data_IF_076209176118
#
_entry.id   IF_076209176118
#
_cell.length_a   1.000
_cell.length_b   1.000
_cell.length_c   1.000
_cell.angle_alpha   90.00
_cell.angle_beta   90.00
_cell.angle_gamma   90.00
#
_symmetry.space_group_name_H-M   'P 1'
#
loop_
_entity.id
_entity.type
_entity.pdbx_description
1 polymer ?
#
# COMPACT_ATOMS: atom_id res chain seq x y z
N UNK A 1 45.24 -26.76 -3.26
CA UNK A 1 43.84 -27.37 -2.32
C UNK A 1 42.74 -27.12 -2.62
N UNK A 2 41.73 -27.93 -3.57
CA UNK A 2 40.68 -27.70 -3.33
C UNK A 2 39.80 -27.14 -2.92
N UNK A 3 38.83 -25.70 -2.74
CA UNK A 3 37.98 -25.52 -2.01
C UNK A 3 36.96 -26.77 -1.81
N UNK A 4 36.89 -26.92 -0.89
CA UNK A 4 35.70 -27.72 -0.31
C UNK A 4 34.37 -26.99 -0.44
N UNK A 5 34.24 -26.02 -0.03
CA UNK A 5 33.51 -24.87 -0.06
C UNK A 5 33.09 -24.12 -1.06
N UNK A 6 32.24 -23.68 -1.98
CA UNK A 6 32.21 -22.73 -2.84
C UNK A 6 31.89 -20.96 -1.74
N UNK A 7 32.27 -20.35 -2.21
CA UNK A 7 31.93 -18.75 -1.82
C UNK A 7 30.56 -18.43 -1.75
N UNK A 8 30.50 -18.77 -2.91
CA UNK A 8 28.95 -18.38 -3.13
C UNK A 8 27.46 -18.91 -2.69
N UNK A 9 27.94 -20.36 -2.28
CA UNK A 9 27.17 -21.32 -1.68
C UNK A 9 27.29 -20.73 -0.10
N UNK A 10 28.27 -20.23 0.80
CA UNK A 10 28.38 -20.37 1.67
C UNK A 10 27.79 -19.15 2.08
N UNK A 11 27.86 -17.97 0.84
CA UNK A 11 26.68 -16.65 1.07
C UNK A 11 25.72 -16.80 0.99
N UNK A 12 24.69 -17.90 0.56
CA UNK A 12 23.40 -18.41 0.84
C UNK A 12 23.35 -18.68 2.25
N UNK A 13 23.99 -19.14 2.81
CA UNK A 13 23.65 -20.36 3.68
C UNK A 13 24.23 -19.27 4.78
N UNK A 14 24.60 -18.13 4.98
CA UNK A 14 25.26 -16.98 5.88
C UNK A 14 23.77 -16.56 5.63
N UNK A 15 23.40 -15.99 4.76
CA UNK A 15 22.29 -15.01 4.42
C UNK A 15 20.85 -15.86 4.68
N UNK A 16 20.82 -17.03 5.32
CA UNK A 16 19.72 -17.54 5.55
C UNK A 16 19.46 -17.39 7.33
N UNK A 17 17.63 -17.28 7.29
CA UNK A 17 17.35 -17.34 8.47
C UNK A 17 17.71 -18.18 9.67
N UNK A 18 18.36 -19.24 9.36
CA UNK A 18 19.07 -20.16 10.88
C UNK A 18 20.27 -19.82 10.95
N UNK A 19 20.67 -18.91 9.85
CA UNK A 19 22.05 -18.48 10.67
C UNK A 19 22.06 -17.18 11.54
N UNK A 20 21.48 -16.25 11.02
CA UNK A 20 20.54 -15.18 11.78
C UNK A 20 19.91 -15.26 12.71
N UNK A 21 18.92 -16.39 13.08
CA UNK A 21 18.50 -16.29 14.13
C UNK A 21 19.64 -17.17 15.43
N UNK A 22 20.75 -17.56 14.90
CA UNK A 22 21.61 -18.36 15.96
C UNK A 22 22.41 -17.21 16.25
N UNK A 23 23.02 -16.44 15.08
CA UNK A 23 24.08 -15.27 15.51
C UNK A 23 23.49 -14.64 16.52
N UNK A 24 21.90 -14.01 16.11
CA UNK A 24 21.12 -13.34 17.06
C UNK A 24 21.37 -13.84 18.67
N UNK A 25 21.11 -14.79 18.96
CA UNK A 25 21.13 -16.00 19.92
C UNK A 25 22.48 -15.69 21.18
N UNK A 26 23.75 -15.85 20.16
CA UNK A 26 24.38 -15.61 20.88
C UNK A 26 25.03 -14.05 20.88
N UNK A 27 24.71 -13.22 20.40
CA UNK A 27 24.83 -11.99 20.66
C UNK A 27 24.79 -10.74 21.67
N UNK A 28 25.56 -10.45 21.88
CA UNK A 28 26.21 -9.66 23.33
C UNK A 28 25.57 -7.76 23.03
N UNK A 29 24.22 -7.44 24.00
CA UNK A 29 23.96 -6.18 24.12
C UNK A 29 22.71 -5.88 23.62
N UNK A 30 21.64 -5.39 24.73
CA UNK A 30 20.50 -5.55 24.21
C UNK A 30 20.04 -4.49 22.67
N UNK A 31 20.73 -3.11 22.70
CA UNK A 31 19.79 -1.70 22.33
C UNK A 31 21.17 -2.27 20.71
N UNK A 32 22.31 -3.04 20.95
CA UNK A 32 22.85 -2.87 19.39
C UNK A 32 23.43 -4.43 20.01
N UNK A 33 22.85 -5.17 18.84
CA UNK A 33 23.55 -6.93 19.30
C UNK A 33 24.87 -6.83 18.19
N UNK A 34 26.02 -7.17 19.14
CA UNK A 34 27.39 -7.42 18.03
C UNK A 34 27.77 -9.05 18.36
N UNK A 35 27.74 -9.41 17.37
CA UNK A 35 27.97 -11.01 16.58
C UNK A 35 29.11 -11.48 17.56
N UNK A 36 29.07 -12.77 17.83
CA UNK A 36 29.73 -13.49 18.78
C UNK A 36 30.38 -13.98 17.97
N UNK A 37 32.16 -13.63 17.53
CA UNK A 37 32.81 -14.27 17.05
C UNK A 37 33.17 -16.18 17.26
N UNK A 38 33.18 -16.64 18.19
CA UNK A 38 33.50 -17.88 18.61
C UNK A 38 32.27 -18.72 18.75
N UNK A 39 31.10 -17.95 18.70
CA UNK A 39 30.02 -19.03 18.77
C UNK A 39 29.46 -19.01 17.10
N UNK A 40 29.79 -17.92 16.79
CA UNK A 40 29.61 -17.66 14.95
C UNK A 40 30.36 -19.33 14.44
N UNK A 41 31.86 -19.37 14.59
CA UNK A 41 32.79 -20.41 14.25
C UNK A 41 32.32 -21.52 14.52
N UNK A 42 31.13 -22.14 15.58
CA UNK A 42 30.82 -23.32 16.21
C UNK A 42 29.97 -23.77 15.46
N UNK A 43 28.73 -22.46 14.51
CA UNK A 43 27.88 -22.95 14.40
C UNK A 43 28.03 -23.91 12.78
N UNK A 44 26.82 -25.19 12.79
CA UNK A 44 27.38 -26.39 11.96
C UNK A 44 27.05 -25.73 10.65
N UNK A 45 27.38 -26.20 9.02
CA UNK A 45 26.65 -25.91 8.50
C UNK A 45 26.47 -27.38 7.10
N UNK A 46 25.50 -27.79 6.25
CA UNK A 46 26.09 -28.84 5.79
C UNK A 46 26.52 -28.31 4.27
N UNK A 47 27.45 -29.09 3.80
CA UNK A 47 28.38 -29.27 3.13
C UNK A 47 28.65 -30.40 1.72
N UNK A 48 27.83 -30.36 1.34
CA UNK A 48 27.80 -31.06 0.00
C UNK A 48 28.65 -31.49 -0.83
N UNK A 49 28.44 -32.37 -2.14
CA UNK A 49 29.25 -32.31 -2.74
C UNK A 49 29.44 -30.81 -4.20
N UNK A 50 30.56 -30.50 -4.24
CA UNK A 50 30.76 -29.52 -4.96
C UNK A 50 29.67 -29.14 -6.38
N UNK A 51 29.60 -30.81 -7.15
CA UNK A 51 28.71 -30.44 -7.96
C UNK A 51 27.13 -29.91 -7.54
N UNK A 52 26.75 -30.44 -6.26
CA UNK A 52 25.63 -30.08 -5.69
C UNK A 52 25.10 -28.70 -5.25
N UNK A 53 26.39 -27.92 -4.64
CA UNK A 53 26.88 -26.74 -4.51
C UNK A 53 26.72 -25.74 -5.65
N UNK A 54 27.38 -26.31 -6.87
CA UNK A 54 27.22 -25.48 -7.99
C UNK A 54 25.86 -25.31 -8.68
N UNK A 55 24.83 -26.48 -8.02
CA UNK A 55 23.25 -26.64 -8.64
C UNK A 55 22.83 -25.33 -7.81
N UNK A 56 22.67 -25.54 -6.81
CA UNK A 56 22.30 -24.85 -5.83
C UNK A 56 22.40 -23.05 -5.82
N UNK A 57 23.78 -22.99 -6.04
CA UNK A 57 24.13 -21.55 -6.52
C UNK A 57 23.28 -21.66 -8.02
N UNK A 58 23.62 -22.22 -8.78
CA UNK A 58 22.71 -21.43 -10.02
C UNK A 58 21.47 -21.82 -10.00
N UNK A 59 20.52 -22.12 -9.17
CA UNK A 59 19.29 -22.27 -9.30
C UNK A 59 18.83 -21.09 -8.21
N UNK A 60 19.91 -20.67 -7.44
CA UNK A 60 19.68 -19.45 -6.53
C UNK A 60 19.92 -18.00 -6.92
N UNK A 61 20.67 -18.39 -7.55
CA UNK A 61 21.33 -17.26 -8.78
C UNK A 61 19.98 -16.95 -9.81
N UNK A 62 19.67 -17.29 -10.58
CA UNK A 62 19.13 -17.46 -11.04
C UNK A 62 17.42 -16.54 -10.50
N UNK A 63 16.87 -17.36 -9.68
CA UNK A 63 15.98 -16.25 -9.09
C UNK A 63 16.12 -15.26 -8.37
N UNK A 64 17.66 -14.44 -7.97
CA UNK A 64 17.61 -13.35 -7.47
C UNK A 64 18.00 -12.46 -8.90
N UNK A 65 18.56 -12.83 -9.63
CA UNK A 65 18.46 -12.46 -11.01
C UNK A 65 17.02 -11.99 -11.41
N UNK A 66 15.91 -12.98 -11.53
CA UNK A 66 14.93 -12.87 -11.87
C UNK A 66 13.91 -11.79 -10.87
N UNK A 67 14.74 -11.76 -9.40
CA UNK A 67 13.54 -11.26 -8.64
C UNK A 67 13.74 -9.57 -9.03
N UNK A 68 15.43 -9.28 -9.26
CA UNK A 68 16.04 -7.99 -9.70
C UNK A 68 15.43 -7.09 -10.80
N UNK A 69 15.57 -8.43 -11.81
CA UNK A 69 15.10 -8.10 -13.43
C UNK A 69 13.20 -7.69 -13.13
N UNK A 70 12.60 -8.15 -12.16
CA UNK A 70 10.95 -8.02 -11.99
C UNK A 70 11.10 -6.43 -11.30
N UNK A 71 11.90 -6.21 -9.67
CA UNK A 71 11.90 -4.67 -9.43
C UNK A 71 12.50 -4.01 -10.66
N UNK A 72 13.35 -3.84 -11.12
CA UNK A 72 13.75 -3.34 -12.58
C UNK A 72 12.81 -2.85 -13.64
N UNK A 73 12.01 -3.50 -13.87
CA UNK A 73 10.52 -3.42 -14.87
C UNK A 73 10.03 -2.74 -14.18
N UNK A 74 9.57 -3.52 -13.06
CA UNK A 74 8.08 -2.40 -11.89
C UNK A 74 8.61 -1.47 -12.27
N UNK A 75 9.86 -0.55 -11.70
CA UNK A 75 10.20 0.60 -11.36
C UNK A 75 10.04 1.49 -12.53
N UNK A 76 10.71 1.42 -13.94
CA UNK A 76 10.30 1.31 -14.99
C UNK A 76 8.64 1.61 -15.75
N UNK A 77 8.00 0.49 -15.05
CA UNK A 77 6.75 0.46 -15.92
C UNK A 77 5.95 1.52 -14.79
N UNK A 78 6.16 1.87 -13.30
CA UNK A 78 5.95 2.92 -12.54
C UNK A 78 6.37 4.64 -12.76
N UNK A 79 7.61 4.91 -13.69
CA UNK A 79 8.03 5.62 -14.58
C UNK A 79 7.06 6.37 -15.54
N UNK A 80 7.29 5.10 -16.73
CA UNK A 80 6.42 5.11 -17.83
C UNK A 80 5.33 5.63 -17.28
N UNK A 81 4.36 5.08 -16.64
CA UNK A 81 2.41 5.08 -16.12
C UNK A 81 2.86 6.88 -15.86
N UNK A 82 3.47 7.26 -14.86
CA UNK A 82 3.50 8.43 -14.42
C UNK A 82 3.64 9.56 -15.73
N UNK A 83 5.02 9.23 -16.47
CA UNK A 83 5.22 10.38 -17.87
C UNK A 83 3.74 10.46 -18.63
N UNK A 84 2.87 9.14 -18.76
CA UNK A 84 1.99 9.50 -19.52
C UNK A 84 0.87 9.94 -18.93
N UNK A 85 0.29 9.52 -17.56
CA UNK A 85 -0.16 10.37 -16.74
C UNK A 85 -0.08 11.71 -16.82
N UNK A 86 1.07 12.25 -16.61
CA UNK A 86 1.01 13.90 -16.35
C UNK A 86 0.86 14.13 -17.90
N UNK A 87 1.47 13.73 -19.07
CA UNK A 87 1.15 14.23 -20.60
C UNK A 87 -0.38 14.19 -20.62
N UNK A 88 -1.10 12.73 -20.65
CA UNK A 88 -2.56 13.09 -20.80
C UNK A 88 -3.31 13.80 -20.29
N UNK A 89 -2.88 13.82 -18.85
CA UNK A 89 -4.08 15.41 -18.57
C UNK A 89 -3.10 16.57 -18.30
N UNK A 90 -2.58 16.72 -19.20
CA UNK A 90 -1.71 18.25 -19.61
C UNK A 90 -2.94 18.82 -20.38
N UNK A 91 -3.76 19.72 -20.43
CA UNK A 91 -4.32 20.24 -21.07
C UNK A 91 -3.82 20.60 -22.59
N UNK A 92 -4.10 19.92 -23.38
CA UNK A 92 -4.13 20.25 -24.90
C UNK A 92 -4.07 21.43 -25.66
N UNK A 93 -3.61 22.54 -25.60
CA UNK A 93 -4.13 23.70 -26.37
C UNK A 93 -5.15 23.70 -27.32
N UNK A 94 -4.30 22.25 -28.24
CA UNK A 94 -5.85 22.04 -29.54
C UNK A 94 -6.60 21.22 -29.54
N UNK A 95 -6.85 20.47 -28.03
CA UNK A 95 -8.10 19.29 -27.78
C UNK A 95 -9.50 20.18 -27.29
N UNK A 96 -9.23 21.50 -27.42
CA UNK A 96 -10.94 21.83 -27.03
C UNK A 96 -11.49 21.92 -25.77
N UNK A 97 -10.73 21.66 -25.02
CA UNK A 97 -10.48 21.66 -23.54
C UNK A 97 -10.43 22.88 -22.90
N UNK A 98 -11.74 23.43 -21.52
CA UNK A 98 -11.98 24.40 -21.29
C UNK A 98 -11.44 24.30 -19.83
N UNK A 99 -10.63 25.26 -19.32
CA UNK A 99 -10.94 25.58 -18.07
C UNK A 99 -12.35 26.11 -17.67
N UNK A 100 -12.69 24.78 -16.61
CA UNK A 100 -13.99 25.36 -15.42
C UNK A 100 -13.59 25.01 -13.63
N UNK A 101 -14.09 25.74 -13.11
CA UNK A 101 -13.96 25.72 -11.37
C UNK A 101 -14.74 24.46 -11.11
N UNK A 102 -14.32 23.89 -10.00
CA UNK A 102 -14.15 22.50 -9.50
C UNK A 102 -15.90 22.88 -8.97
N UNK A 103 -16.46 23.85 -8.58
CA UNK A 103 -17.80 24.10 -7.90
C UNK A 103 -18.68 24.03 -8.79
N UNK A 104 -17.91 23.97 -10.34
CA UNK A 104 -18.96 24.14 -10.94
C UNK A 104 -19.31 22.62 -11.49
N UNK A 105 -18.48 22.13 -11.30
CA UNK A 105 -18.55 20.22 -11.43
C UNK A 105 -19.90 19.57 -10.99
N UNK A 106 -19.40 20.26 -9.09
CA UNK A 106 -20.41 19.48 -7.86
C UNK A 106 -20.08 19.98 -6.66
N UNK A 107 -20.85 20.08 -5.89
CA UNK A 107 -20.80 20.35 -4.62
C UNK A 107 -19.99 19.55 -3.59
N UNK A 108 -19.04 19.76 -3.15
CA UNK A 108 -18.12 19.14 -1.79
C UNK A 108 -19.58 18.60 -0.72
N UNK A 109 -19.33 17.04 -0.70
CA UNK A 109 -20.69 16.27 0.10
C UNK A 109 -19.07 15.73 0.94
N UNK A 110 -19.93 15.46 2.42
CA UNK A 110 -19.29 14.43 3.66
C UNK A 110 -21.02 13.58 3.93
N UNK A 111 -20.18 12.69 4.51
CA UNK A 111 -20.73 11.75 5.79
C UNK A 111 -21.33 12.38 6.58
N UNK A 112 -22.89 12.05 7.41
CA UNK A 112 -23.01 12.94 8.81
C UNK A 112 -21.93 12.46 9.81
N UNK A 113 -21.72 12.77 10.83
CA UNK A 113 -20.88 13.11 12.16
C UNK A 113 -21.26 11.94 13.04
N UNK A 114 -20.60 11.17 12.96
CA UNK A 114 -20.91 9.97 14.19
C UNK A 114 -19.59 10.52 15.26
N UNK A 115 -19.89 10.22 16.68
CA UNK A 115 -19.53 10.11 17.71
C UNK A 115 -18.33 9.45 18.48
N UNK A 116 -17.94 9.21 19.29
CA UNK A 116 -17.13 8.36 19.85
C UNK A 116 -17.98 7.38 20.90
N UNK A 117 -18.93 7.62 21.21
CA UNK A 117 -19.87 6.66 21.90
C UNK A 117 -20.74 6.02 20.97
N UNK A 118 -20.94 6.34 19.77
CA UNK A 118 -21.45 5.54 18.89
C UNK A 118 -20.85 4.35 18.04
N UNK A 119 -19.51 4.29 18.41
CA UNK A 119 -18.59 3.82 17.74
C UNK A 119 -18.25 2.64 18.70
N UNK A 120 -17.57 1.35 18.09
CA UNK A 120 -16.67 0.28 18.60
C UNK A 120 -15.99 -0.10 18.19
N UNK A 121 -15.16 -0.92 18.95
CA UNK A 121 -13.91 -1.13 18.55
C UNK A 121 -13.93 -2.83 17.60
N UNK A 122 -15.20 -3.27 17.98
CA UNK A 122 -15.74 -4.58 16.66
C UNK A 122 -16.97 -4.17 16.50
N UNK A 123 -17.12 -5.20 15.02
CA UNK A 123 -18.90 -4.93 14.58
C UNK A 123 -19.06 -5.03 13.19
N UNK A 124 -20.05 -4.99 12.55
CA UNK A 124 -20.38 -5.47 11.42
C UNK A 124 -20.04 -4.36 10.31
N UNK A 125 -20.21 -2.83 11.08
CA UNK A 125 -20.10 -1.98 9.46
C UNK A 125 -18.79 -1.05 10.46
N UNK A 126 -17.72 -1.41 9.36
CA UNK A 126 -16.40 -0.16 9.00
C UNK A 126 -17.10 1.03 8.80
N UNK A 127 -15.83 1.38 10.16
CA UNK A 127 -16.17 3.22 10.34
C UNK A 127 -14.28 3.19 10.24
N UNK A 128 -14.55 4.47 8.70
CA UNK A 128 -13.24 4.77 7.99
C UNK A 128 -12.77 5.98 9.10
N UNK A 129 -11.88 6.53 9.78
CA UNK A 129 -11.53 7.56 10.54
C UNK A 129 -10.50 8.21 9.01
N UNK A 130 -10.14 8.97 9.18
CA UNK A 130 -9.04 9.93 8.48
C UNK A 130 -7.63 8.63 8.76
N UNK A 131 -7.14 8.08 9.90
CA UNK A 131 -6.01 7.38 10.12
C UNK A 131 -6.30 6.02 9.51
N UNK A 132 -6.97 5.20 9.35
CA UNK A 132 -8.11 4.11 8.63
C UNK A 132 -8.40 4.34 7.11
N UNK A 133 -8.54 5.40 6.47
CA UNK A 133 -9.40 5.66 5.23
C UNK A 133 -7.95 5.22 4.00
N UNK A 134 -8.84 4.26 3.28
CA UNK A 134 -8.06 3.23 2.33
C UNK A 134 -7.25 2.23 3.10
N UNK A 135 -7.14 1.67 3.97
CA UNK A 135 -6.50 0.97 4.89
C UNK A 135 -7.63 -0.25 5.48
N UNK A 136 -7.27 -0.65 6.36
CA UNK A 136 -8.23 -1.17 7.33
C UNK A 136 -8.64 -0.83 8.65
N UNK A 137 -9.87 -0.74 8.92
CA UNK A 137 -10.88 -0.15 9.68
C UNK A 137 -10.19 -0.83 11.06
N UNK A 138 -10.45 0.48 12.34
CA UNK A 138 -10.06 0.12 13.63
C UNK A 138 -11.32 0.29 14.44
N UNK A 139 -12.21 1.26 14.03
CA UNK A 139 -13.59 1.23 14.44
C UNK A 139 -14.84 0.73 13.80
N UNK A 140 -15.98 0.81 14.48
CA UNK A 140 -17.25 0.40 13.32
C UNK A 140 -18.59 0.94 14.69
N UNK A 141 -19.74 0.74 13.54
CA UNK A 141 -20.80 1.44 14.06
C UNK A 141 -22.09 0.40 13.64
N UNK A 142 -22.62 0.75 14.54
CA UNK A 142 -24.27 -0.64 14.04
C UNK A 142 -25.34 0.02 12.96
N UNK A 143 -25.43 -1.47 12.75
CA UNK A 143 -26.38 -1.22 11.34
C UNK A 143 -27.54 -0.52 11.41
N UNK A 144 -28.36 -0.20 12.50
CA UNK A 144 -29.02 0.46 12.57
C UNK A 144 -28.39 2.01 12.67
N UNK A 145 -27.63 2.23 12.71
CA UNK A 145 -27.27 3.53 13.11
C UNK A 145 -26.56 3.96 11.33
N UNK A 146 -25.74 3.03 10.51
CA UNK A 146 -25.58 3.04 9.40
C UNK A 146 -26.51 3.15 8.24
N UNK A 147 -27.40 2.81 8.72
CA UNK A 147 -29.07 2.38 8.03
C UNK A 147 -29.67 3.94 7.74
N UNK A 148 -30.01 4.53 9.04
CA UNK A 148 -30.62 6.03 9.56
C UNK A 148 -29.68 6.94 9.11
N UNK A 149 -28.52 6.62 8.87
CA UNK A 149 -27.52 7.77 8.36
C UNK A 149 -27.83 7.80 6.96
N UNK A 150 -27.17 6.43 6.54
CA UNK A 150 -27.46 6.41 4.34
C UNK A 150 -28.35 6.92 3.95
N UNK A 151 -29.82 6.85 4.41
CA UNK A 151 -30.82 7.30 4.06
C UNK A 151 -31.60 8.86 4.70
N UNK A 152 -30.86 9.15 5.39
CA UNK A 152 -31.47 10.80 5.77
C UNK A 152 -30.34 11.39 5.72
N UNK A 153 -28.85 11.13 4.96
CA UNK A 153 -27.75 12.44 4.91
C UNK A 153 -27.50 12.41 3.74
N UNK A 154 -26.39 12.89 3.47
CA UNK A 154 -25.68 12.97 1.77
C UNK A 154 -24.65 11.23 2.41
N UNK A 155 -24.73 10.85 1.47
CA UNK A 155 -24.04 9.04 1.61
C UNK A 155 -23.27 8.82 -0.09
N UNK A 156 -21.97 9.03 0.09
CA UNK A 156 -21.45 8.19 -1.44
C UNK A 156 -21.92 7.18 -2.11
N UNK A 157 -22.00 7.52 -3.60
CA UNK A 157 -22.65 5.99 -4.08
C UNK A 157 -21.29 5.13 -5.04
N UNK A 158 -21.42 4.02 -5.20
CA UNK A 158 -20.17 3.54 -5.85
C UNK A 158 -19.83 4.24 -7.13
N UNK A 159 -18.52 4.07 -6.65
CA UNK A 159 -17.86 4.65 -8.05
C UNK A 159 -17.47 6.04 -7.68
N UNK A 160 -17.87 6.53 -6.72
CA UNK A 160 -17.54 8.61 -6.07
C UNK A 160 -16.07 8.65 -5.57
N UNK A 161 -15.26 9.69 -5.80
CA UNK A 161 -14.10 9.12 -5.60
C UNK A 161 -13.95 10.33 -4.11
N UNK A 162 -13.54 9.34 -2.73
CA UNK A 162 -13.23 10.07 -1.65
C UNK A 162 -11.89 10.78 -1.68
N UNK A 163 -11.86 11.62 -1.00
CA UNK A 163 -11.08 12.10 -0.78
C UNK A 163 -10.51 12.70 0.83
N UNK A 164 -9.19 12.39 1.35
CA UNK A 164 -8.88 13.59 2.41
C UNK A 164 -8.26 14.77 2.83
N UNK A 165 -9.61 15.91 3.51
CA UNK A 165 -9.23 16.83 3.81
C UNK A 165 -8.51 16.88 5.14
N UNK A 166 -8.14 16.63 6.04
CA UNK A 166 -7.58 15.94 7.03
C UNK A 166 -6.17 15.27 7.08
N UNK A 167 -5.30 15.40 7.93
CA UNK A 167 -4.04 14.41 8.02
C UNK A 167 -3.38 14.34 6.65
N UNK A 168 -2.95 13.21 6.33
CA UNK A 168 -2.59 13.24 4.93
C UNK A 168 -3.41 13.66 3.61
N UNK A 169 -2.97 14.80 3.49
CA UNK A 169 -4.39 15.30 2.54
C UNK A 169 -4.21 14.92 0.99
N UNK A 170 -5.37 15.13 -0.14
CA UNK A 170 -5.02 14.73 -1.28
C UNK A 170 -5.06 12.65 -1.32
N UNK A 171 -5.09 12.01 -0.36
CA UNK A 171 -5.18 10.70 -0.70
C UNK A 171 -6.87 10.23 -0.88
N UNK A 172 -6.75 9.79 -2.54
CA UNK A 172 -8.21 9.92 -3.20
C UNK A 172 -8.38 7.73 -3.15
N UNK A 173 -9.23 7.80 -3.10
CA UNK A 173 -10.23 6.01 -2.83
C UNK A 173 -11.57 5.87 -3.38
N UNK A 174 -11.63 5.09 -4.66
CA UNK A 174 -13.09 4.74 -5.82
C UNK A 174 -14.05 3.95 -3.86
N UNK A 175 -14.95 4.67 -3.72
CA UNK A 175 -16.09 3.73 -3.34
C UNK A 175 -16.33 2.69 -4.00
N UNK A 176 -16.38 1.85 -3.48
CA UNK A 176 -16.72 0.24 -4.01
C UNK A 176 -18.08 0.06 -4.08
N UNK A 177 -19.51 0.58 -2.97
CA UNK A 177 -20.49 0.47 -2.38
C UNK A 177 -20.84 -0.66 -1.19
N UNK A 178 -19.56 -1.12 -1.12
CA UNK A 178 -19.39 -2.10 0.26
C UNK A 178 -19.88 -1.37 1.26
N UNK A 179 -20.82 -1.79 2.20
CA UNK A 179 -21.15 -1.35 3.90
C UNK A 179 -20.18 -0.75 4.45
N UNK A 180 -19.72 0.68 4.66
CA UNK A 180 -18.97 1.19 5.05
C UNK A 180 -19.53 2.75 5.16
N UNK A 181 -18.53 3.50 6.36
CA UNK A 181 -19.00 4.42 6.96
C UNK A 181 -18.10 5.39 6.92
N UNK A 182 -18.00 6.83 6.84
CA UNK A 182 -16.86 7.78 6.67
C UNK A 182 -16.52 8.84 7.47
N UNK A 183 -15.87 9.35 8.06
CA UNK A 183 -15.57 10.22 9.18
C UNK A 183 -16.22 11.32 8.25
N UNK A 184 -16.86 12.57 8.96
CA UNK A 184 -17.02 13.73 8.48
C UNK A 184 -15.95 15.01 8.24
N UNK A 185 -16.15 15.74 7.71
CA UNK A 185 -15.11 17.28 7.45
C UNK A 185 -13.47 16.28 7.18
N UNK A 186 -13.54 15.38 7.14
CA UNK A 186 -12.50 14.81 7.29
C UNK A 186 -12.10 13.61 5.45
N UNK A 187 -13.08 13.44 5.32
CA UNK A 187 -13.29 12.25 4.06
C UNK A 187 -14.24 13.08 3.46
N UNK A 188 -14.59 13.34 2.47
CA UNK A 188 -15.55 14.41 1.59
C UNK A 188 -15.13 13.68 0.39
N UNK A 189 -16.47 13.85 -0.78
CA UNK A 189 -16.18 14.00 -2.22
C UNK A 189 -16.65 14.80 -2.93
N UNK A 190 -16.54 15.08 -4.36
CA UNK A 190 -16.94 16.04 -4.78
C UNK A 190 -18.35 14.31 -5.58
N UNK A 191 -19.85 15.48 -5.08
CA UNK A 191 -21.16 15.40 -5.72
C UNK A 191 -21.06 15.97 -6.79
N UNK A 192 -20.51 15.13 -8.12
CA UNK A 192 -20.68 15.24 -9.54
C UNK A 192 -21.06 14.72 -10.52
N UNK A 193 -22.13 15.56 -11.40
CA UNK A 193 -22.41 14.74 -12.75
C UNK A 193 -21.71 13.87 -13.53
N UNK A 194 -21.44 12.88 -13.84
CA UNK A 194 -20.49 11.59 -14.41
C UNK A 194 -21.15 12.25 -16.15
N UNK A 195 -21.98 12.92 -16.43
CA UNK A 195 -22.80 13.06 -18.10
C UNK A 195 -21.20 14.51 -17.95
N UNK A 196 -20.85 15.31 -16.95
CA UNK A 196 -20.23 16.01 -17.35
C UNK A 196 -18.87 16.04 -17.26
N UNK A 197 -18.79 15.18 -16.31
CA UNK A 197 -17.13 14.47 -15.61
C UNK A 197 -16.95 13.39 -14.90
N UNK A 198 -16.29 12.11 -15.62
CA UNK A 198 -16.36 10.88 -14.67
C UNK A 198 -15.80 10.88 -13.62
N UNK A 199 -16.04 10.24 -12.29
CA UNK A 199 -15.36 10.10 -11.27
C UNK A 199 -14.25 9.51 -11.35
N UNK A 200 -13.96 8.84 -12.50
CA UNK A 200 -12.46 7.70 -12.73
C UNK A 200 -11.47 8.63 -13.23
N UNK A 201 -11.91 9.90 -13.83
CA UNK A 201 -11.25 10.49 -14.65
C UNK A 201 -10.36 11.58 -13.18
N UNK A 202 -11.82 12.17 -12.42
CA UNK A 202 -10.85 12.80 -11.18
C UNK A 202 -10.36 12.02 -10.54
N UNK A 203 -10.53 10.35 -10.22
CA UNK A 203 -9.72 9.95 -9.51
C UNK A 203 -8.13 10.34 -10.35
N UNK A 204 -7.67 10.06 -10.96
CA UNK A 204 -6.58 10.18 -11.98
C UNK A 204 -5.98 11.26 -11.63
N UNK A 205 -6.96 12.48 -11.86
CA UNK A 205 -6.50 14.14 -11.17
C UNK A 205 -6.42 14.32 -10.04
N UNK A 206 -6.51 13.65 -8.95
CA UNK A 206 -6.61 13.22 -7.66
C UNK A 206 -5.41 13.10 -7.01
N UNK A 207 -4.99 12.01 -7.98
CA UNK A 207 -3.81 11.10 -7.37
C UNK A 207 -2.50 12.04 -7.35
N UNK A 208 -1.60 12.03 -6.19
CA UNK A 208 0.09 13.02 -6.20
C UNK A 208 0.54 12.36 -7.53
#
# INVERSE_FOLDING_TARGET
MLPMLLPEFLFYLLSSDSFFAYSMQHAKGAKMPRGNKEAIMRYRIPVPPLEVQREIVRILDTFTELEAELEAELEARRHQYEHYRQTLLRPSAQGGSRWIELGSLGRVSMCKRVFKDQTTTRGDIPFFKIGTFGGKPDAYISEALFLDYRNRYPFPKKGDVLLSAAGTIGRAVEYDGERAYFQDSNIVWLDNDESIVLNRYLYHQYQP
#
